data_IF_971607190173
#
_entry.id   IF_971607190173
#
_cell.length_a   1.000
_cell.length_b   1.000
_cell.length_c   1.000
_cell.angle_alpha   90.00
_cell.angle_beta   90.00
_cell.angle_gamma   90.00
#
_symmetry.space_group_name_H-M   'P 1'
#
loop_
_entity.id
_entity.type
_entity.pdbx_description
1 polymer ?
#
# COMPACT_ATOMS: atom_id res chain seq x y z
N UNK A 1 12.94 16.41 17.48
CA UNK A 1 12.37 16.14 18.94
C UNK A 1 11.69 14.75 18.54
N UNK A 2 11.91 13.45 19.47
CA UNK A 2 11.82 12.53 19.11
C UNK A 2 10.55 12.23 18.27
N UNK A 3 9.11 12.40 18.46
CA UNK A 3 8.25 12.33 17.44
C UNK A 3 8.44 12.43 16.16
N UNK A 4 9.47 13.36 15.41
CA UNK A 4 9.64 13.51 14.23
C UNK A 4 10.55 12.98 13.48
N UNK A 5 11.39 12.10 14.43
CA UNK A 5 12.49 11.24 14.12
C UNK A 5 11.46 9.44 13.86
N UNK A 6 10.57 9.45 14.99
CA UNK A 6 9.49 8.17 14.78
C UNK A 6 8.42 8.70 13.48
N UNK A 7 7.95 9.11 12.90
CA UNK A 7 7.13 10.00 11.72
C UNK A 7 8.25 9.47 10.50
N UNK A 8 9.82 9.98 10.48
CA UNK A 8 10.28 9.98 9.19
C UNK A 8 10.64 8.43 9.28
N UNK A 9 10.91 7.52 10.38
CA UNK A 9 11.23 6.29 10.56
C UNK A 9 10.14 5.55 9.83
N UNK A 10 8.99 5.21 10.85
CA UNK A 10 7.43 4.94 10.00
C UNK A 10 7.69 5.02 8.53
N UNK A 11 7.53 6.48 7.89
CA UNK A 11 7.57 6.73 6.30
C UNK A 11 8.44 5.88 5.60
N UNK A 12 9.79 5.78 5.75
CA UNK A 12 10.61 4.88 5.19
C UNK A 12 10.23 3.51 5.49
N UNK A 13 10.44 3.08 7.01
CA UNK A 13 9.54 1.73 6.70
C UNK A 13 8.64 0.99 6.21
N UNK A 14 7.68 1.47 6.41
CA UNK A 14 6.30 1.47 5.93
C UNK A 14 5.90 1.79 3.81
N UNK A 15 7.02 2.80 3.08
CA UNK A 15 7.01 3.06 2.44
C UNK A 15 8.05 2.75 1.09
N UNK A 16 8.65 2.11 1.82
CA UNK A 16 10.46 1.54 0.85
C UNK A 16 10.17 0.62 -0.05
N UNK A 17 9.58 -0.25 0.53
CA UNK A 17 9.10 -1.26 -0.76
C UNK A 17 8.10 -0.88 -1.61
N UNK A 18 7.15 -0.13 -1.46
CA UNK A 18 6.33 0.37 -2.65
C UNK A 18 6.84 1.12 -3.48
N UNK A 19 7.97 1.98 -2.98
CA UNK A 19 8.84 2.39 -3.95
C UNK A 19 9.76 2.27 -4.79
N UNK A 20 9.96 0.46 -4.32
CA UNK A 20 10.96 0.10 -4.66
C UNK A 20 10.79 -0.44 -6.04
N UNK A 21 9.07 -1.22 -5.31
CA UNK A 21 7.86 -1.89 -6.65
C UNK A 21 7.33 -1.03 -8.22
N UNK A 22 7.74 0.50 -7.71
CA UNK A 22 6.99 1.43 -8.09
C UNK A 22 7.71 2.37 -8.77
N UNK A 23 9.32 2.49 -9.06
CA UNK A 23 10.45 2.39 -9.50
C UNK A 23 10.06 3.05 -10.78
N UNK A 24 10.82 4.59 -10.92
CA UNK A 24 10.41 4.74 -12.25
C UNK A 24 10.92 3.91 -13.23
N UNK A 25 11.80 4.02 -13.30
CA UNK A 25 12.80 2.82 -14.35
C UNK A 25 11.83 1.37 -14.93
N UNK A 26 10.99 1.36 -13.43
CA UNK A 26 10.47 -0.11 -14.00
C UNK A 26 8.93 0.15 -14.72
N UNK A 27 8.97 -0.79 -16.11
CA UNK A 27 7.91 -0.78 -16.80
C UNK A 27 6.70 -1.96 -16.90
N UNK A 28 6.91 -3.36 -16.28
CA UNK A 28 6.36 -4.27 -16.14
C UNK A 28 5.35 -4.07 -15.12
N UNK A 29 4.34 -3.79 -15.39
CA UNK A 29 3.01 -3.96 -14.68
C UNK A 29 2.79 -4.98 -13.77
N UNK A 30 2.28 -6.17 -14.22
CA UNK A 30 2.27 -7.37 -14.30
C UNK A 30 3.19 -7.59 -13.05
N UNK A 31 4.47 -7.76 -12.95
CA UNK A 31 5.69 -8.11 -11.97
C UNK A 31 5.33 -7.41 -11.00
N UNK A 32 5.44 -5.50 -11.28
CA UNK A 32 5.32 -5.02 -10.31
C UNK A 32 3.44 -5.11 -9.32
N UNK A 33 2.66 -5.37 -10.09
CA UNK A 33 1.44 -6.23 -9.27
C UNK A 33 1.52 -7.07 -8.50
N UNK A 34 1.89 -8.60 -8.89
CA UNK A 34 2.64 -9.32 -8.51
C UNK A 34 3.40 -9.41 -6.97
N UNK A 35 4.55 -8.23 -7.17
CA UNK A 35 5.36 -7.91 -6.08
C UNK A 35 4.43 -7.55 -5.21
N UNK A 36 3.55 -6.29 -5.64
CA UNK A 36 2.57 -5.70 -4.31
C UNK A 36 1.93 -6.51 -3.66
N UNK A 37 1.25 -7.12 -4.27
CA UNK A 37 0.29 -8.35 -3.65
C UNK A 37 1.30 -9.38 -2.48
N UNK A 38 1.96 -9.84 -3.23
CA UNK A 38 3.39 -10.53 -2.28
C UNK A 38 3.64 -9.90 -0.90
N UNK A 39 4.38 -8.54 -1.35
CA UNK A 39 4.36 -7.83 -0.38
C UNK A 39 3.76 -7.62 0.84
N UNK A 40 2.40 -7.54 0.96
CA UNK A 40 0.99 -7.64 1.50
C UNK A 40 1.16 -9.35 1.79
N UNK A 41 1.17 -9.84 1.28
CA UNK A 41 0.56 -11.05 1.49
C UNK A 41 1.53 -11.97 2.99
N UNK A 42 2.92 -11.50 2.46
CA UNK A 42 4.41 -11.85 3.70
C UNK A 42 4.53 -11.41 4.61
N UNK A 43 4.03 -9.81 4.85
CA UNK A 43 4.33 -8.52 6.08
C UNK A 43 5.43 -7.95 6.44
N UNK A 44 6.60 -8.55 5.27
CA UNK A 44 7.87 -8.27 5.70
C UNK A 44 8.59 -7.14 5.78
N UNK A 45 8.14 -5.83 4.65
CA UNK A 45 8.60 -4.89 4.47
C UNK A 45 7.36 -3.59 5.63
N UNK A 46 6.41 -3.90 5.82
CA UNK A 46 5.27 -3.38 6.38
C UNK A 46 4.85 -3.79 8.04
N UNK A 47 4.89 -2.51 8.87
CA UNK A 47 4.07 -2.59 10.19
C UNK A 47 3.20 -2.12 10.29
N UNK A 48 2.11 -3.19 10.44
CA UNK A 48 0.62 -2.35 10.73
C UNK A 48 0.40 -1.74 12.08
N UNK A 49 1.54 -2.38 13.03
CA UNK A 49 1.08 -1.87 14.18
C UNK A 49 1.62 -0.73 14.19
N UNK A 50 2.60 -0.38 13.83
CA UNK A 50 3.49 0.76 13.71
C UNK A 50 2.65 1.71 12.62
N UNK A 51 1.87 1.57 11.60
CA UNK A 51 0.92 2.27 10.88
C UNK A 51 -0.07 2.85 11.88
N UNK A 52 -0.51 1.96 12.64
CA UNK A 52 -1.93 1.85 13.62
C UNK A 52 -1.49 3.38 14.56
N UNK A 53 -0.06 3.21 15.20
CA UNK A 53 -0.12 4.01 16.44
C UNK A 53 0.27 5.41 15.87
N UNK A 54 0.88 5.43 14.92
CA UNK A 54 0.83 6.81 13.84
C UNK A 54 -0.38 7.45 13.65
N UNK A 55 -1.48 6.71 12.95
CA UNK A 55 -2.38 7.09 12.88
C UNK A 55 -3.61 7.23 14.22
N UNK A 56 -3.48 6.23 14.98
CA UNK A 56 -3.65 7.18 16.70
C UNK A 56 -3.22 8.69 16.88
N UNK A 57 -1.94 8.90 16.67
CA UNK A 57 -1.32 10.01 17.02
C UNK A 57 -2.29 11.23 15.89
N UNK A 58 -2.40 10.76 14.92
CA UNK A 58 -3.08 11.61 13.59
C UNK A 58 -4.69 12.00 14.17
N UNK A 59 -5.17 10.93 15.12
CA UNK A 59 -6.38 11.65 15.58
C UNK A 59 -6.33 12.55 16.16
N UNK A 60 -5.55 12.87 17.28
CA UNK A 60 -4.97 13.67 18.02
C UNK A 60 -4.13 15.31 17.90
N UNK A 61 -3.52 14.79 16.43
CA UNK A 61 -2.72 16.31 16.16
C UNK A 61 -2.36 16.32 14.50
N UNK A 62 -3.25 17.49 14.65
CA UNK A 62 -3.48 18.31 13.38
C UNK A 62 -2.06 18.13 12.35
N UNK A 63 -0.57 18.17 12.44
CA UNK A 63 0.32 18.14 12.31
C UNK A 63 0.87 16.93 11.19
N UNK A 64 0.68 15.77 12.60
CA UNK A 64 0.85 14.07 12.29
C UNK A 64 -0.18 14.11 11.28
N UNK A 65 -1.59 14.46 11.45
CA UNK A 65 -2.61 13.89 10.02
C UNK A 65 -2.28 14.38 9.35
N UNK A 66 -1.28 15.60 8.99
CA UNK A 66 -1.01 16.04 7.58
C UNK A 66 0.25 15.34 6.63
N UNK A 67 1.20 14.90 7.74
CA UNK A 67 1.95 13.71 7.01
C UNK A 67 1.51 13.06 6.86
N UNK A 68 0.43 11.83 7.79
CA UNK A 68 -0.35 10.80 7.25
C UNK A 68 -0.74 10.93 5.77
N UNK A 69 -1.72 11.64 5.63
CA UNK A 69 -1.79 12.18 4.36
C UNK A 69 -1.12 12.31 3.28
N UNK A 70 -0.11 13.14 3.22
CA UNK A 70 0.87 12.89 2.36
C UNK A 70 1.45 12.21 2.00
N UNK A 71 1.86 10.72 3.21
CA UNK A 71 2.49 9.37 2.77
C UNK A 71 1.35 8.25 2.11
N UNK A 72 -0.56 8.82 2.53
CA UNK A 72 -1.04 8.08 1.93
C UNK A 72 -1.30 8.41 1.06
N UNK A 73 -1.23 9.53 -0.24
CA UNK A 73 -1.26 10.27 -1.43
C UNK A 73 0.58 9.64 -1.82
N UNK A 74 1.50 9.99 -1.09
CA UNK A 74 2.57 8.92 -2.14
C UNK A 74 2.14 7.76 -2.27
N UNK A 75 1.86 6.95 -1.31
CA UNK A 75 1.12 5.19 -1.81
C UNK A 75 0.44 5.39 -2.53
N UNK A 76 -0.45 6.03 -3.03
CA UNK A 76 -1.79 5.99 -3.87
C UNK A 76 -1.38 6.08 -4.94
N UNK A 77 -0.15 7.35 -5.39
CA UNK A 77 0.71 7.84 -6.55
C UNK A 77 1.31 6.64 -7.33
N UNK A 78 1.87 5.90 -6.38
CA UNK A 78 3.17 4.66 -6.57
C UNK A 78 2.46 3.60 -7.18
N UNK A 79 0.88 3.42 -6.44
CA UNK A 79 0.66 2.33 -6.90
C UNK A 79 -0.41 2.38 -7.86
N UNK A 80 -0.68 3.40 -8.08
CA UNK A 80 -1.36 4.17 -10.14
C UNK A 80 -0.38 4.04 -11.04
N UNK A 81 0.88 4.11 -10.43
CA UNK A 81 2.04 4.28 -11.33
C UNK A 81 1.96 2.82 -12.18
N UNK A 82 1.68 1.95 -11.30
CA UNK A 82 1.30 -0.07 -11.46
C UNK A 82 0.78 0.27 -12.43
N UNK A 83 -0.40 0.59 -11.59
CA UNK A 83 -1.87 0.35 -12.74
C UNK A 83 -1.77 0.90 -14.01
N UNK A 84 -0.96 2.28 -13.96
CA UNK A 84 -0.68 2.88 -15.64
C UNK A 84 0.16 1.54 -16.28
N UNK A 85 1.19 0.93 -15.74
CA UNK A 85 1.91 -0.21 -16.41
C UNK A 85 0.84 -1.27 -16.47
N UNK A 86 0.38 -1.27 -16.05
CA UNK A 86 -0.99 -2.69 -16.34
C UNK A 86 -1.60 -2.29 -17.64
N UNK A 87 -1.61 -0.79 -18.10
CA UNK A 87 -2.37 -0.40 -19.28
C UNK A 87 -3.81 0.49 -19.08
N UNK A 88 -4.04 0.30 -17.57
CA UNK A 88 -5.36 1.56 -17.48
C UNK A 88 -4.64 3.01 -18.05
N UNK A 89 -5.68 3.50 -17.88
CA UNK A 89 -5.62 5.14 -18.16
C UNK A 89 -6.19 5.81 -17.43
N UNK A 90 -5.74 7.52 -17.19
CA UNK A 90 -6.90 8.90 -16.64
C UNK A 90 -6.70 8.12 -15.23
N UNK A 91 -8.73 8.42 -14.86
CA UNK A 91 -8.91 8.15 -13.72
C UNK A 91 -9.29 6.47 -13.32
N UNK A 92 -9.11 5.99 -14.00
CA UNK A 92 -9.63 4.46 -13.42
C UNK A 92 -8.22 3.98 -13.25
N UNK A 93 -7.08 4.33 -13.67
CA UNK A 93 -5.77 3.47 -13.11
C UNK A 93 -5.69 4.38 -11.51
N UNK A 94 -6.41 5.61 -11.15
CA UNK A 94 -5.91 6.11 -9.71
C UNK A 94 -7.25 5.33 -8.95
N UNK A 95 -8.98 5.29 -9.61
CA UNK A 95 -9.56 4.81 -8.96
C UNK A 95 -9.25 2.98 -8.32
N UNK A 96 -8.75 2.33 -9.08
CA UNK A 96 -7.66 1.01 -8.93
C UNK A 96 -6.65 0.89 -7.88
N UNK A 97 -6.13 1.96 -7.87
CA UNK A 97 -5.20 2.66 -6.89
C UNK A 97 -5.63 2.76 -5.76
N UNK A 98 -6.48 3.65 -5.53
CA UNK A 98 -7.48 3.69 -4.45
C UNK A 98 -8.12 3.04 -3.66
N UNK A 99 -9.00 1.68 -4.12
CA UNK A 99 -9.62 0.72 -3.98
C UNK A 99 -8.47 -0.03 -3.79
N UNK A 100 -7.37 -0.45 -4.18
CA UNK A 100 -6.16 -1.58 -3.65
C UNK A 100 -5.72 -0.86 -2.13
N UNK A 101 -5.01 0.60 -2.40
CA UNK A 101 -4.76 1.06 -0.99
C UNK A 101 -5.92 0.97 -0.02
N UNK A 102 -6.74 1.36 -0.41
CA UNK A 102 -8.11 1.92 1.17
C UNK A 102 -8.35 0.07 1.50
N UNK A 103 -8.52 -0.87 0.80
CA UNK A 103 -8.90 -2.03 0.73
C UNK A 103 -7.53 -2.76 2.09
N UNK A 104 -6.18 -2.65 1.42
CA UNK A 104 -5.44 -2.96 2.14
C UNK A 104 -5.19 -2.22 3.79
N UNK A 105 -5.58 -0.69 3.74
CA UNK A 105 -5.69 0.44 4.98
C UNK A 105 -6.36 -0.65 5.50
N UNK A 106 -8.25 -0.65 4.98
CA UNK A 106 -8.92 -1.42 5.95
C UNK A 106 -8.51 -2.68 6.66
N UNK A 107 -8.00 -3.95 6.04
CA UNK A 107 -7.46 -4.43 6.35
C UNK A 107 -6.74 -4.46 7.98
N UNK A 108 -5.51 -3.23 8.04
CA UNK A 108 -4.72 -3.35 8.49
C UNK A 108 -6.20 -2.03 10.30
N UNK A 109 -6.26 -1.19 9.58
CA UNK A 109 -6.97 -0.82 10.87
C UNK A 109 -8.53 -1.07 11.33
N UNK A 110 -8.92 -2.32 10.47
CA UNK A 110 -9.41 -3.16 11.68
C UNK A 110 -9.41 -4.74 12.35
N UNK A 111 -7.89 -4.35 12.10
CA UNK A 111 -7.16 -5.40 12.95
C UNK A 111 -7.40 -6.67 12.43
N UNK A 112 -8.27 -7.36 10.72
CA UNK A 112 -8.65 -8.35 9.98
C UNK A 112 -7.43 -9.28 10.64
N UNK A 113 -7.59 -10.15 10.93
CA UNK A 113 -6.29 -11.86 11.24
C UNK A 113 -7.08 -12.68 10.14
N UNK A 114 -6.41 -12.40 8.73
CA UNK A 114 -6.38 -13.78 7.93
C UNK A 114 -4.88 -14.05 7.81
N UNK A 115 -4.96 -16.07 8.06
CA UNK A 115 -3.56 -16.45 7.99
C UNK A 115 -3.10 -16.34 6.76
N UNK A 116 -1.24 -16.07 6.84
CA UNK A 116 -0.64 -16.36 5.31
C UNK A 116 -1.15 -17.00 4.39
N UNK A 117 -1.54 -18.79 4.94
CA UNK A 117 -2.06 -19.64 3.69
C UNK A 117 -3.47 -18.95 3.24
N UNK A 118 -4.00 -18.55 4.23
CA UNK A 118 -5.47 -17.74 3.58
C UNK A 118 -5.11 -17.05 2.88
N UNK A 119 -4.82 -16.18 2.30
CA UNK A 119 -4.35 -14.47 2.02
C UNK A 119 -3.10 -15.05 0.59
N UNK A 120 -2.86 -16.18 0.73
CA UNK A 120 -2.05 -16.88 -0.23
C UNK A 120 -2.76 -17.42 -1.34
N UNK A 121 -3.92 -18.37 -0.75
CA UNK A 121 -4.86 -19.11 -1.46
C UNK A 121 -6.23 -18.04 -2.26
N UNK A 122 -5.84 -16.97 -1.82
CA UNK A 122 -7.04 -15.81 -2.43
C UNK A 122 -6.52 -14.89 -3.21
N UNK A 123 -4.90 -14.53 -2.91
CA UNK A 123 -4.22 -13.68 -4.15
C UNK A 123 -4.68 -13.15 -5.05
N UNK A 124 -5.04 -15.15 -5.84
CA UNK A 124 -5.23 -14.37 -7.22
C UNK A 124 -6.95 -14.60 -7.83
N UNK A 125 -7.57 -14.04 -6.33
CA UNK A 125 -9.18 -13.77 -6.90
C UNK A 125 -8.89 -12.07 -6.41
N UNK A 126 -8.24 -11.63 -5.43
CA UNK A 126 -7.95 -10.50 -5.50
C UNK A 126 -7.03 -9.73 -6.75
N UNK A 127 -5.93 -10.38 -7.12
CA UNK A 127 -5.15 -9.91 -8.65
C UNK A 127 -6.67 -10.02 -9.78
N UNK A 128 -7.71 -11.05 -9.71
CA UNK A 128 -8.19 -10.72 -10.86
C UNK A 128 -9.31 -9.50 -10.43
N UNK A 129 -10.05 -9.30 -9.19
CA UNK A 129 -10.89 -8.47 -9.17
C UNK A 129 -10.30 -6.90 -8.98
N UNK A 130 -9.03 -7.11 -8.73
CA UNK A 130 -8.24 -5.73 -7.97
C UNK A 130 -8.08 -5.32 -9.84
N UNK A 131 -7.33 -6.01 -10.59
CA UNK A 131 -6.60 -5.21 -11.84
C UNK A 131 -7.12 -6.10 -13.01
N UNK A 132 -8.36 -7.02 -13.28
CA UNK A 132 -9.20 -7.75 -13.93
C UNK A 132 -8.08 -8.57 -14.86
N UNK A 133 -7.16 -9.29 -14.49
CA UNK A 133 -6.31 -10.08 -15.33
C UNK A 133 -6.36 -11.31 -13.78
N UNK A 134 -6.22 -12.51 -15.06
CA UNK A 134 -5.35 -13.80 -14.16
C UNK A 134 -4.55 -13.64 -13.52
N UNK A 135 -4.11 -14.83 -12.68
CA UNK A 135 -2.38 -14.43 -12.41
C UNK A 135 -1.74 -15.70 -12.64
#
# INVERSE_FOLDING_TARGET
ALLERLLKDWQEVNTRALRRIAARDRKDGEAQFKELIEMWVEDEDYSPQYDSAVRDWARRSPEVARKVHRVDDERVDLIESIFRNLGFKGTEALIRARITYYHQVGYYALAVHETRPARRRLSPLYTLVLAGRES
#
